data_IF_410635070142
#
_entry.id   IF_410635070142
#
_cell.length_a   1.000
_cell.length_b   1.000
_cell.length_c   1.000
_cell.angle_alpha   90.00
_cell.angle_beta   90.00
_cell.angle_gamma   90.00
#
_symmetry.space_group_name_H-M   'P 1'
#
loop_
_entity.id
_entity.type
_entity.pdbx_description
1 polymer ?
#
# COMPACT_ATOMS: atom_id res chain seq x y z
N UNK A 1 -22.95 50.09 -25.92
CA UNK A 1 -22.54 48.64 -24.68
C UNK A 1 -22.03 47.67 -25.41
N UNK A 2 -21.08 47.55 -24.81
CA UNK A 2 -20.22 46.83 -26.10
C UNK A 2 -20.32 45.04 -25.34
N UNK A 3 -20.67 43.70 -25.66
CA UNK A 3 -20.64 42.82 -25.13
C UNK A 3 -19.35 42.02 -24.39
N UNK A 4 -19.17 41.99 -23.36
CA UNK A 4 -17.84 41.28 -22.93
C UNK A 4 -18.37 39.60 -22.81
N UNK A 5 -17.31 39.23 -23.77
CA UNK A 5 -17.00 38.06 -24.17
C UNK A 5 -16.08 37.56 -23.15
N UNK A 6 -16.87 36.91 -22.42
CA UNK A 6 -16.09 36.16 -21.49
C UNK A 6 -15.48 35.04 -22.07
N UNK A 7 -13.98 35.17 -22.28
CA UNK A 7 -13.65 33.94 -23.24
C UNK A 7 -13.92 32.81 -21.63
N UNK A 8 -14.33 31.86 -21.93
CA UNK A 8 -14.43 30.42 -21.29
C UNK A 8 -13.25 29.63 -21.79
N UNK A 9 -12.38 29.77 -21.02
CA UNK A 9 -11.58 28.51 -20.68
C UNK A 9 -11.99 27.97 -19.81
N UNK A 10 -13.28 27.29 -19.87
CA UNK A 10 -13.49 25.89 -19.82
C UNK A 10 -13.55 24.74 -20.40
N UNK A 11 -12.24 24.95 -19.95
CA UNK A 11 -11.51 23.06 -19.94
C UNK A 11 -12.53 22.36 -18.62
N UNK A 12 -13.11 21.82 -20.01
CA UNK A 12 -14.76 20.77 -19.76
C UNK A 12 -13.75 19.82 -18.59
N UNK A 13 -14.22 19.95 -17.01
CA UNK A 13 -13.80 19.43 -16.15
C UNK A 13 -14.02 17.63 -16.68
N UNK A 14 -14.62 17.35 -17.32
CA UNK A 14 -14.59 15.97 -17.76
C UNK A 14 -13.92 14.92 -18.60
N UNK A 15 -12.63 15.67 -19.55
CA UNK A 15 -11.42 15.27 -19.99
C UNK A 15 -10.29 14.48 -18.85
N UNK A 16 -10.50 15.86 -17.86
CA UNK A 16 -9.50 15.68 -16.67
C UNK A 16 -9.92 14.29 -15.53
N UNK A 17 -11.23 14.05 -15.58
CA UNK A 17 -11.51 13.19 -14.68
C UNK A 17 -11.53 11.75 -15.33
N UNK A 18 -11.70 11.87 -16.50
CA UNK A 18 -11.53 10.57 -17.77
C UNK A 18 -10.34 10.26 -17.18
N UNK A 19 -9.26 10.89 -17.74
CA UNK A 19 -8.01 10.77 -17.28
C UNK A 19 -7.61 9.95 -16.38
N UNK A 20 -7.90 10.66 -15.46
CA UNK A 20 -7.46 10.33 -14.01
C UNK A 20 -8.08 8.75 -13.35
N UNK A 21 -9.03 8.41 -13.80
CA UNK A 21 -9.81 7.29 -13.55
C UNK A 21 -9.24 6.15 -14.42
N UNK A 22 -8.64 6.90 -16.00
CA UNK A 22 -8.38 5.78 -16.55
C UNK A 22 -6.60 5.55 -15.72
N UNK A 23 -6.13 6.30 -15.14
CA UNK A 23 -5.00 6.15 -14.29
C UNK A 23 -5.16 5.29 -13.48
N UNK A 24 -6.21 5.73 -12.74
CA UNK A 24 -6.74 4.77 -11.33
C UNK A 24 -6.53 3.51 -11.46
N UNK A 25 -7.24 3.22 -12.64
CA UNK A 25 -7.07 1.61 -13.01
C UNK A 25 -5.99 0.99 -13.68
N UNK A 26 -5.22 2.06 -14.32
CA UNK A 26 -4.24 1.37 -14.61
C UNK A 26 -3.30 0.91 -13.20
N UNK A 27 -2.71 2.18 -12.08
CA UNK A 27 -2.39 1.54 -10.95
C UNK A 27 -2.82 0.38 -10.47
N UNK A 28 -4.33 0.89 -10.60
CA UNK A 28 -4.87 -0.72 -9.83
C UNK A 28 -4.62 -2.10 -10.08
N UNK A 29 -4.56 -2.13 -11.56
CA UNK A 29 -4.54 -3.77 -12.43
C UNK A 29 -2.51 -3.81 -12.49
N UNK A 30 -2.01 -2.84 -12.43
CA UNK A 30 -0.46 -2.97 -12.16
C UNK A 30 -0.32 -3.51 -10.43
N UNK A 31 -0.57 -3.28 -9.75
CA UNK A 31 -0.45 -3.32 -8.13
C UNK A 31 -1.01 -4.79 -7.59
N UNK A 32 -2.24 -5.45 -8.65
CA UNK A 32 -2.83 -6.41 -8.54
C UNK A 32 -2.09 -7.24 -9.10
N UNK A 33 -1.71 -7.63 -10.26
CA UNK A 33 -0.53 -8.39 -11.10
C UNK A 33 0.38 -8.55 -10.78
N UNK A 34 0.99 -7.21 -9.74
CA UNK A 34 2.46 -7.53 -8.80
C UNK A 34 2.33 -8.25 -7.82
N UNK A 35 1.11 -8.40 -7.26
CA UNK A 35 0.73 -8.99 -6.05
C UNK A 35 0.32 -10.40 -6.13
N UNK A 36 -0.47 -10.71 -7.21
CA UNK A 36 -1.09 -11.82 -7.50
C UNK A 36 0.36 -12.80 -8.56
N UNK A 37 1.34 -12.03 -9.16
CA UNK A 37 2.16 -12.79 -10.20
C UNK A 37 3.65 -13.10 -9.60
N UNK A 38 3.71 -11.84 -9.19
CA UNK A 38 5.41 -11.71 -8.36
C UNK A 38 5.62 -11.84 -7.25
N UNK A 39 5.05 -11.68 -6.06
CA UNK A 39 4.42 -12.45 -4.86
C UNK A 39 3.80 -13.03 -4.45
N UNK A 40 3.62 -13.87 -5.34
CA UNK A 40 2.84 -15.27 -4.64
C UNK A 40 1.38 -15.18 -3.94
N UNK A 41 0.39 -13.68 -4.52
CA UNK A 41 -0.54 -13.41 -3.53
C UNK A 41 -0.33 -12.82 -2.43
N UNK A 42 -1.75 -12.38 -1.42
CA UNK A 42 -1.73 -11.96 -0.49
C UNK A 42 -2.76 -12.77 -0.02
N UNK A 43 -2.51 -12.73 1.85
CA UNK A 43 -3.69 -13.40 2.88
C UNK A 43 -3.63 -12.62 4.08
N UNK A 44 -4.88 -12.46 4.49
CA UNK A 44 -5.43 -11.33 5.96
C UNK A 44 -5.03 -12.08 6.75
N UNK A 45 -4.99 -13.74 6.16
CA UNK A 45 -4.17 -14.80 7.62
C UNK A 45 -3.84 -16.03 7.37
N UNK A 46 -2.35 -15.87 7.34
CA UNK A 46 -1.62 -17.25 6.55
C UNK A 46 -0.25 -17.29 7.43
N UNK A 47 0.05 -18.22 7.66
CA UNK A 47 1.25 -18.93 8.53
C UNK A 47 2.49 -17.95 7.91
N UNK A 48 2.32 -18.10 6.56
CA UNK A 48 3.16 -17.17 5.69
C UNK A 48 3.48 -15.96 6.20
N UNK A 49 4.06 -15.24 7.24
CA UNK A 49 4.37 -14.21 7.76
C UNK A 49 4.66 -12.72 6.25
N UNK A 50 5.38 -13.44 5.24
CA UNK A 50 5.33 -12.70 4.02
C UNK A 50 4.77 -12.26 2.91
N UNK A 51 3.17 -12.96 3.15
CA UNK A 51 1.98 -12.12 2.83
C UNK A 51 1.33 -11.36 2.97
N UNK A 52 1.47 -11.36 4.64
CA UNK A 52 1.02 -10.05 5.24
C UNK A 52 1.75 -9.03 5.11
N UNK A 53 2.90 -8.72 4.94
CA UNK A 53 3.56 -7.89 4.13
C UNK A 53 2.99 -7.02 2.92
N UNK A 54 2.88 -7.78 2.02
CA UNK A 54 2.34 -7.99 0.78
C UNK A 54 1.26 -6.62 0.70
N UNK A 55 0.24 -7.29 2.34
CA UNK A 55 -1.07 -6.41 1.91
C UNK A 55 -0.60 -4.64 2.41
N UNK A 56 0.61 -4.79 2.83
CA UNK A 56 1.25 -3.54 3.16
C UNK A 56 1.11 -2.74 1.83
N UNK A 57 1.94 -2.57 0.91
CA UNK A 57 1.64 -1.63 0.06
C UNK A 57 0.40 -1.89 -0.57
N UNK A 58 -0.44 -2.81 -0.71
CA UNK A 58 -1.58 -2.75 -1.41
C UNK A 58 -2.86 -1.87 -0.77
N UNK A 59 -2.74 -2.60 1.04
CA UNK A 59 -3.80 -0.68 1.64
C UNK A 59 -3.29 0.32 1.51
N UNK A 60 -1.87 0.31 1.56
CA UNK A 60 -1.36 1.94 1.35
C UNK A 60 -1.63 2.39 -0.35
N UNK A 61 -1.04 2.07 -1.11
CA UNK A 61 -1.92 2.49 -2.78
C UNK A 61 -2.68 2.52 -3.20
N UNK A 62 -3.81 1.07 -2.37
CA UNK A 62 -5.01 0.79 -3.07
C UNK A 62 -6.45 1.53 -2.14
N UNK A 63 -5.38 1.35 -0.79
CA UNK A 63 -6.85 1.91 0.43
C UNK A 63 -6.39 3.42 0.44
N UNK A 64 -5.20 4.06 0.66
CA UNK A 64 -4.95 5.31 1.03
C UNK A 64 -5.11 6.14 0.24
N UNK A 65 -4.05 5.99 -1.28
CA UNK A 65 -3.86 6.40 -2.12
C UNK A 65 -4.74 6.50 -3.39
N UNK A 66 -5.14 5.78 -3.57
CA UNK A 66 -6.81 5.98 -4.75
C UNK A 66 -7.75 6.26 -3.80
N UNK A 67 -8.12 5.86 -2.74
CA UNK A 67 -9.85 6.42 -2.02
C UNK A 67 -9.52 7.77 -2.16
N UNK A 68 -8.66 8.14 -1.37
CA UNK A 68 -7.89 9.86 -1.12
C UNK A 68 -8.48 10.77 -2.55
N UNK A 69 -7.05 10.20 -3.36
CA UNK A 69 -7.77 10.67 -4.64
C UNK A 69 -9.22 10.57 -5.18
N UNK A 70 -9.90 9.47 -5.42
CA UNK A 70 -11.19 9.71 -6.01
C UNK A 70 -12.17 10.84 -4.57
N UNK A 71 -11.78 10.71 -3.73
CA UNK A 71 -12.30 11.68 -2.38
C UNK A 71 -12.08 12.91 -2.82
N UNK A 72 -11.42 13.34 -3.44
CA UNK A 72 -10.91 14.63 -3.34
C UNK A 72 -12.05 15.23 -4.67
N UNK A 73 -11.75 13.50 -6.09
CA UNK A 73 -12.42 14.02 -7.41
C UNK A 73 -13.78 14.34 -7.31
N UNK A 74 -14.63 13.80 -6.23
CA UNK A 74 -16.23 13.27 -6.29
C UNK A 74 -16.65 14.90 -6.04
N UNK A 75 -15.77 15.67 -5.62
CA UNK A 75 -16.64 16.95 -5.45
C UNK A 75 -16.64 18.09 -7.04
N UNK A 76 -16.41 17.48 -7.76
CA UNK A 76 -16.00 17.99 -8.87
C UNK A 76 -16.77 16.98 -10.22
N UNK A 77 -16.54 15.56 -10.10
CA UNK A 77 -17.48 14.72 -10.83
C UNK A 77 -19.20 14.27 -10.38
N UNK A 78 -19.25 14.37 -9.25
CA UNK A 78 -21.11 14.46 -8.52
C UNK A 78 -21.74 16.29 -8.35
N UNK A 79 -22.83 16.58 -9.19
CA UNK A 79 -23.41 17.50 -9.41
C UNK A 79 -24.41 17.18 -7.64
N UNK A 80 -24.03 17.26 -6.40
CA UNK A 80 -24.89 16.66 -5.46
C UNK A 80 -24.86 17.94 -4.35
N UNK A 81 -25.63 17.69 -3.48
CA UNK A 81 -25.84 19.18 -2.76
C UNK A 81 -24.69 19.09 -1.88
N UNK A 82 -24.12 20.28 -1.52
CA UNK A 82 -22.90 20.57 -0.81
C UNK A 82 -22.64 19.97 0.36
N UNK A 83 -23.45 20.17 1.34
CA UNK A 83 -24.09 18.97 2.68
C UNK A 83 -23.16 17.58 1.95
N UNK A 84 -24.02 16.71 1.19
CA UNK A 84 -23.75 15.36 0.70
C UNK A 84 -22.15 15.24 0.31
N UNK A 85 -21.81 16.19 -0.54
CA UNK A 85 -20.70 15.94 -0.71
C UNK A 85 -19.23 16.02 0.00
N UNK A 86 -19.43 17.02 0.81
CA UNK A 86 -18.43 16.82 2.29
C UNK A 86 -18.98 15.64 3.17
N UNK A 87 -20.02 15.46 3.17
CA UNK A 87 -19.92 14.27 4.13
C UNK A 87 -19.18 12.79 3.38
N UNK A 88 -19.69 12.39 2.23
CA UNK A 88 -19.06 11.48 1.34
C UNK A 88 -17.34 11.58 1.44
N UNK A 89 -16.93 13.05 1.50
CA UNK A 89 -15.18 13.52 1.06
C UNK A 89 -14.99 12.90 2.58
N UNK A 90 -15.63 13.36 3.50
CA UNK A 90 -15.02 13.71 4.87
C UNK A 90 -14.99 11.47 5.12
N UNK A 91 -16.04 10.93 4.95
CA UNK A 91 -16.10 9.70 5.14
C UNK A 91 -15.26 8.74 4.35
N UNK A 92 -14.80 9.01 3.26
CA UNK A 92 -13.78 8.33 2.24
C UNK A 92 -12.27 8.90 2.66
N UNK A 93 -12.06 10.00 3.35
CA UNK A 93 -10.71 10.27 3.99
C UNK A 93 -10.46 9.18 5.35
N UNK A 94 -11.67 9.18 5.85
CA UNK A 94 -11.87 8.74 7.02
C UNK A 94 -11.74 7.01 6.92
N UNK A 95 -11.96 6.04 5.88
CA UNK A 95 -12.13 5.08 5.66
C UNK A 95 -10.57 5.06 5.10
N UNK A 96 -9.51 6.06 4.26
CA UNK A 96 -8.34 5.73 3.69
C UNK A 96 -7.21 5.82 5.03
N UNK A 97 -7.75 6.81 5.97
CA UNK A 97 -6.94 7.00 6.59
C UNK A 97 -7.06 5.90 7.83
N UNK A 98 -7.85 4.66 8.15
CA UNK A 98 -8.35 3.71 8.99
C UNK A 98 -7.07 2.57 8.03
N UNK A 99 -7.43 2.96 6.48
CA UNK A 99 -6.66 1.43 5.63
C UNK A 99 -4.87 2.08 6.08
N UNK A 100 -4.95 2.95 5.66
CA UNK A 100 -3.47 3.53 5.96
C UNK A 100 -2.53 3.15 7.14
N UNK A 101 -3.54 2.90 8.94
CA UNK A 101 -2.85 2.31 10.12
C UNK A 101 -2.96 1.22 9.71
N UNK A 102 -4.10 0.52 8.95
CA UNK A 102 -3.50 -0.72 8.96
C UNK A 102 -2.68 -1.30 8.22
N UNK A 103 -1.79 -0.52 7.13
CA UNK A 103 -1.21 -0.79 6.23
C UNK A 103 0.15 -0.39 7.10
N UNK A 104 0.04 0.50 8.31
CA UNK A 104 1.55 0.56 8.93
C UNK A 104 1.90 -0.41 9.69
N UNK A 105 0.63 -0.85 10.46
CA UNK A 105 0.59 -1.76 11.33
C UNK A 105 0.94 -3.29 11.09
N UNK A 106 0.89 -3.40 9.42
CA UNK A 106 1.57 -4.87 8.89
C UNK A 106 2.67 -4.55 8.73
N UNK A 107 3.61 -3.42 8.71
CA UNK A 107 4.68 -3.45 9.02
C UNK A 107 5.57 -3.91 10.23
N UNK A 108 4.87 -2.89 11.44
CA UNK A 108 5.82 -3.41 12.96
C UNK A 108 4.94 -4.62 12.83
N UNK A 109 4.25 -5.24 12.52
CA UNK A 109 4.21 -6.45 12.96
C UNK A 109 4.96 -7.79 12.48
N UNK A 110 5.40 -7.07 10.82
CA UNK A 110 6.44 -7.91 10.43
C UNK A 110 7.74 -7.43 11.10
N UNK A 111 8.43 -6.60 11.15
CA UNK A 111 9.53 -6.16 12.13
C UNK A 111 9.71 -6.60 13.21
N UNK A 112 8.40 -6.64 14.54
CA UNK A 112 8.32 -7.35 15.85
C UNK A 112 8.61 -9.38 15.52
N UNK A 113 8.43 -9.36 14.46
CA UNK A 113 8.21 -11.12 14.60
C UNK A 113 9.59 -11.67 13.99
N UNK A 114 10.75 -10.58 13.20
CA UNK A 114 11.63 -10.96 12.73
C UNK A 114 12.48 -10.42 13.76
N UNK A 115 12.40 -9.82 14.74
CA UNK A 115 12.98 -9.32 16.22
C UNK A 115 14.25 -8.13 15.09
N UNK A 116 13.93 -7.58 14.50
CA UNK A 116 15.11 -6.43 14.06
C UNK A 116 13.78 -5.77 14.32
N UNK A 117 14.73 -4.41 15.24
CA UNK A 117 14.40 -3.29 15.84
C UNK A 117 13.87 -2.19 14.80
N UNK A 118 13.16 -1.35 15.19
CA UNK A 118 12.33 -0.85 14.44
C UNK A 118 12.96 0.42 13.48
N UNK A 119 14.10 0.79 14.43
CA UNK A 119 14.97 1.65 14.02
C UNK A 119 16.52 1.27 14.28
N UNK A 120 17.51 1.54 13.51
CA UNK A 120 19.21 1.24 12.94
C UNK A 120 19.51 0.04 12.96
N UNK A 121 19.21 -1.08 11.80
CA UNK A 121 20.49 -2.21 11.42
C UNK A 121 20.69 -1.56 10.07
N UNK A 122 21.71 -0.75 9.55
CA UNK A 122 22.55 -0.34 8.56
C UNK A 122 22.91 -2.20 8.63
N UNK A 123 23.12 -2.67 7.08
CA UNK A 123 23.69 -3.93 7.05
C UNK A 123 25.39 -4.10 7.32
N UNK A 124 25.82 -3.07 7.83
CA UNK A 124 27.02 -3.66 8.36
C UNK A 124 27.03 -3.38 10.16
N UNK A 125 26.05 -4.13 10.91
CA UNK A 125 26.37 -4.03 11.89
C UNK A 125 26.90 -5.40 12.51
N UNK A 126 28.11 -5.60 13.33
CA UNK A 126 28.53 -7.00 13.81
C UNK A 126 27.68 -8.39 14.10
N UNK A 127 26.32 -7.71 14.66
CA UNK A 127 25.69 -8.64 15.52
C UNK A 127 24.61 -9.31 14.56
N UNK A 128 24.87 -8.84 13.25
CA UNK A 128 23.81 -9.48 12.11
C UNK A 128 25.14 -11.01 11.30
N UNK A 129 26.28 -10.78 11.61
CA UNK A 129 27.46 -11.32 11.26
C UNK A 129 27.36 -12.35 12.01
N UNK A 130 27.30 -12.39 13.47
CA UNK A 130 26.79 -13.45 14.55
C UNK A 130 25.72 -14.50 14.38
N UNK A 131 24.37 -13.66 13.69
CA UNK A 131 23.72 -14.65 13.79
C UNK A 131 23.81 -15.53 12.57
N UNK A 132 23.84 -14.88 11.42
CA UNK A 132 24.18 -16.10 10.63
C UNK A 132 25.33 -17.08 10.89
N UNK A 133 26.06 -16.56 11.40
CA UNK A 133 27.64 -17.52 11.63
C UNK A 133 26.52 -19.08 12.46
N UNK A 134 25.85 -18.59 13.68
CA UNK A 134 25.09 -19.17 14.55
C UNK A 134 23.93 -20.31 13.77
N UNK A 135 23.37 -19.78 12.60
CA UNK A 135 22.45 -20.38 11.85
C UNK A 135 23.13 -21.58 10.82
N UNK A 136 24.45 -20.84 10.23
CA UNK A 136 25.19 -21.84 9.00
C UNK A 136 25.95 -22.91 10.33
N UNK A 137 26.26 -22.75 11.50
CA UNK A 137 26.78 -23.84 12.20
C UNK A 137 25.85 -24.88 12.83
N UNK A 138 24.72 -24.42 13.00
CA UNK A 138 23.28 -25.13 13.48
C UNK A 138 23.07 -26.21 12.31
N UNK A 139 22.94 -25.75 11.25
CA UNK A 139 23.40 -26.66 10.19
C UNK A 139 24.39 -27.68 9.83
N UNK A 140 24.84 -27.13 9.87
CA UNK A 140 26.17 -28.40 9.76
C UNK A 140 26.09 -29.27 11.02
N UNK A 141 25.92 -29.20 11.71
CA UNK A 141 25.59 -29.78 13.13
C UNK A 141 24.43 -31.01 13.15
N UNK A 142 23.30 -30.70 12.86
CA UNK A 142 22.22 -31.59 11.97
C UNK A 142 22.19 -32.64 11.17
N UNK A 143 23.47 -32.28 9.86
CA UNK A 143 24.01 -32.82 8.76
C UNK A 143 24.79 -34.07 9.01
N UNK A 144 25.35 -33.60 10.43
CA UNK A 144 26.41 -34.91 11.25
C UNK A 144 25.96 -35.85 11.92
N UNK A 145 24.88 -35.81 12.18
CA UNK A 145 24.29 -36.71 13.11
C UNK A 145 22.96 -37.66 12.11
N UNK A 146 22.76 -37.58 10.93
CA UNK A 146 22.18 -38.23 10.12
C UNK A 146 23.31 -39.28 9.20
N UNK A 147 24.55 -38.94 9.77
CA UNK A 147 25.70 -39.99 8.94
C UNK A 147 26.13 -40.87 10.27
N UNK A 148 25.60 -40.76 10.86
CA UNK A 148 26.10 -41.78 12.32
C UNK A 148 25.36 -43.24 12.50
N UNK A 149 24.03 -43.37 11.47
CA UNK A 149 23.35 -45.06 11.58
C UNK A 149 23.64 -45.62 10.21
#
# INVERSE_FOLDING_TARGET
>A
MAPKTSSSYGLSAFPVTIFAHLVAIAVTTLVLVWLLHFRGGFAFKSDDKAKIFNLHPLLMVLGFVLISGEAIMAYKTAPSTRKSQKLFHLILHLIALVAGIIGIYSVFKFHNELGIPNIGYSPFSPSCILVQNNRHGRGLARGMQCLAR
#
